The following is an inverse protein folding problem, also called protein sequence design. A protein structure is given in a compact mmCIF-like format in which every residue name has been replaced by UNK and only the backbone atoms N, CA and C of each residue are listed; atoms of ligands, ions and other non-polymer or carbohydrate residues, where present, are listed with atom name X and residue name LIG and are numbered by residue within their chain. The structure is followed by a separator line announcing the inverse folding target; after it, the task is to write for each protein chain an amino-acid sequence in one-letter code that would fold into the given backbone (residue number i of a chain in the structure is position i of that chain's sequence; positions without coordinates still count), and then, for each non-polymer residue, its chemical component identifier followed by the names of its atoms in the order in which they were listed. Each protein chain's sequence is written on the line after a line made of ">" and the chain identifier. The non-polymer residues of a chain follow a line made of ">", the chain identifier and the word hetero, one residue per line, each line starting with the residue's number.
data_IF_736804844455
#
_entry.id   IF_736804844455
#
_cell.length_a   1.000
_cell.length_b   1.000
_cell.length_c   1.000
_cell.angle_alpha   90.00
_cell.angle_beta   90.00
_cell.angle_gamma   90.00
#
_symmetry.space_group_name_H-M   'P 1'
#
loop_
_entity.id
_entity.type
_entity.pdbx_description
1 polymer ?
#
# COMPACT_ATOMS: atom_id res chain seq x y z
N UNK A 1 -8.17 -7.22 16.50
CA UNK A 1 -7.64 -6.71 15.32
C UNK A 1 -8.24 -4.94 15.03
N UNK A 2 -9.06 -4.45 15.27
CA UNK A 2 -9.43 -3.55 15.16
C UNK A 2 -8.56 -1.85 15.52
N UNK A 3 -8.70 -2.40 17.02
CA UNK A 3 -8.30 -0.71 17.83
C UNK A 3 -6.55 -1.05 17.53
N UNK A 4 -5.86 -2.10 16.49
CA UNK A 4 -4.81 -1.52 15.68
C UNK A 4 -4.78 -0.94 14.57
N UNK A 5 -5.95 -0.60 13.91
CA UNK A 5 -5.96 0.19 12.34
C UNK A 5 -6.30 1.60 12.47
N UNK A 6 -5.76 2.17 11.91
CA UNK A 6 -5.66 3.52 12.13
C UNK A 6 -6.00 4.21 10.56
N UNK A 7 -6.83 5.62 10.47
CA UNK A 7 -7.07 5.80 9.23
C UNK A 7 -5.82 6.89 9.47
N UNK A 8 -5.81 7.29 8.27
CA UNK A 8 -4.37 8.72 7.82
C UNK A 8 -5.13 9.42 6.79
N UNK A 9 -4.70 10.70 7.30
CA UNK A 9 -5.43 11.73 6.65
C UNK A 9 -4.02 12.80 6.16
N UNK A 10 -3.85 13.07 5.35
CA UNK A 10 -2.89 14.45 4.88
C UNK A 10 -3.24 15.53 4.50
N UNK A 11 -2.57 16.80 4.62
CA UNK A 11 -2.38 18.25 4.17
C UNK A 11 -1.62 18.56 3.23
N UNK A 12 -1.94 18.74 2.12
CA UNK A 12 -1.33 19.21 0.83
C UNK A 12 -1.14 21.08 0.51
N UNK A 13 -0.42 20.89 -0.28
CA UNK A 13 -0.32 22.55 -0.58
C UNK A 13 -0.97 22.38 -1.83
N UNK A 14 -1.55 23.11 -1.98
CA UNK A 14 -2.56 23.53 -2.96
C UNK A 14 -1.66 24.94 -3.29
N UNK A 15 -0.51 24.27 -4.37
CA UNK A 15 -0.26 25.08 -5.64
C UNK A 15 -1.20 24.92 -6.39
N UNK A 16 -1.59 26.52 -6.79
CA UNK A 16 -3.25 26.60 -7.91
C UNK A 16 -2.79 25.97 -9.59
N UNK A 17 -1.68 25.10 -9.45
CA UNK A 17 -1.41 24.46 -10.58
C UNK A 17 -1.61 22.61 -10.39
N UNK A 18 -3.01 22.46 -11.31
CA UNK A 18 -3.19 20.98 -11.18
C UNK A 18 -1.81 19.72 -11.83
N UNK A 19 -0.48 20.33 -11.05
CA UNK A 19 0.14 19.54 -11.60
C UNK A 19 0.12 18.00 -12.05
N UNK A 20 0.29 17.24 -12.82
CA UNK A 20 0.14 15.85 -13.04
C UNK A 20 1.06 15.32 -11.87
N UNK A 21 0.31 13.95 -11.62
CA UNK A 21 1.02 12.73 -10.86
C UNK A 21 2.14 12.46 -11.82
N UNK A 22 2.95 11.89 -11.82
CA UNK A 22 4.38 11.23 -12.38
C UNK A 22 3.79 9.99 -12.62
N UNK A 23 2.33 9.46 -13.08
CA UNK A 23 1.30 8.43 -13.31
C UNK A 23 0.63 8.42 -15.14
N UNK A 24 1.99 9.35 -15.91
CA UNK A 24 1.70 9.67 -17.60
C UNK A 24 1.46 8.11 -18.10
N UNK A 25 1.30 6.87 -17.57
CA UNK A 25 1.09 5.57 -18.14
C UNK A 25 -0.58 5.27 -18.21
N UNK A 26 -1.04 5.08 -19.35
CA UNK A 26 -1.95 4.53 -19.41
C UNK A 26 -3.06 3.63 -18.72
N UNK A 27 -1.81 2.87 -18.35
CA UNK A 27 -2.32 1.79 -17.36
C UNK A 27 -3.17 2.19 -16.05
N UNK A 28 -2.21 3.33 -15.47
CA UNK A 28 -2.54 4.13 -14.45
C UNK A 28 -3.71 5.28 -14.54
N UNK A 29 -4.19 5.63 -15.90
CA UNK A 29 -5.43 6.22 -15.95
C UNK A 29 -6.63 5.90 -15.28
N UNK A 30 -6.98 4.76 -15.21
CA UNK A 30 -7.97 4.34 -14.40
C UNK A 30 -7.43 3.98 -13.01
N UNK A 31 -7.02 4.30 -12.02
CA UNK A 31 -6.54 4.48 -10.85
C UNK A 31 -6.21 5.59 -11.18
N UNK A 32 -5.48 6.55 -11.74
CA UNK A 32 -5.47 8.03 -11.62
C UNK A 32 -7.54 9.04 -11.39
N UNK A 33 -8.33 8.27 -12.72
CA UNK A 33 -9.33 8.52 -12.57
C UNK A 33 -10.30 8.15 -10.72
N UNK A 34 -9.53 7.28 -10.72
CA UNK A 34 -10.02 6.61 -9.26
C UNK A 34 -9.78 7.19 -8.25
N UNK A 35 -8.57 8.48 -8.63
CA UNK A 35 -8.38 9.30 -7.01
C UNK A 35 -8.58 10.67 -7.63
N UNK A 36 -9.14 11.39 -8.65
CA UNK A 36 -9.27 12.53 -9.30
C UNK A 36 -10.78 12.66 -8.91
N UNK A 37 -11.77 11.60 -9.07
CA UNK A 37 -13.13 11.63 -8.88
C UNK A 37 -13.26 11.83 -8.07
N UNK A 38 -12.48 11.36 -6.72
CA UNK A 38 -12.85 12.02 -5.13
C UNK A 38 -12.70 13.25 -4.59
N UNK A 39 -11.54 14.23 -4.95
CA UNK A 39 -11.56 15.16 -5.18
C UNK A 39 -12.36 16.34 -5.52
N UNK A 40 -13.35 15.33 -5.94
CA UNK A 40 -15.38 16.14 -6.15
C UNK A 40 -15.98 15.84 -5.27
N UNK A 41 -16.37 15.54 -3.88
CA UNK A 41 -17.18 15.37 -3.16
C UNK A 41 -18.07 17.00 -2.83
N UNK A 42 -19.23 16.83 -2.94
CA UNK A 42 -19.94 17.88 -2.36
C UNK A 42 -19.22 18.96 -1.03
N UNK A 43 -18.84 20.01 -1.07
CA UNK A 43 -18.22 20.45 0.08
C UNK A 43 -19.80 20.86 0.91
N UNK A 44 -19.73 20.13 1.86
CA UNK A 44 -20.35 20.84 3.39
C UNK A 44 -19.87 22.26 3.37
N UNK A 45 -20.34 23.10 3.50
CA UNK A 45 -20.46 24.50 3.59
C UNK A 45 -19.58 24.78 5.48
N UNK A 46 -18.34 25.18 4.97
CA UNK A 46 -17.17 25.37 6.58
C UNK A 46 -16.90 26.55 6.20
N UNK A 47 -17.34 27.71 6.43
CA UNK A 47 -17.17 29.42 6.61
C UNK A 47 -16.33 29.03 7.71
N UNK A 48 -14.90 29.56 6.96
CA UNK A 48 -13.59 30.23 7.81
C UNK A 48 -12.18 28.84 7.53
N UNK A 49 -12.08 28.80 6.68
CA UNK A 49 -10.76 28.17 6.34
C UNK A 49 -9.51 28.94 5.96
N UNK A 50 -8.17 28.89 6.23
CA UNK A 50 -7.21 29.78 5.07
C UNK A 50 -7.21 29.25 3.68
N UNK A 51 -7.61 29.57 2.73
CA UNK A 51 -7.36 29.48 1.15
C UNK A 51 -5.99 29.03 1.31
N UNK A 52 -6.20 27.75 0.61
CA UNK A 52 -4.72 26.90 0.38
C UNK A 52 -4.51 25.63 0.51
N UNK A 53 -5.27 25.18 1.71
CA UNK A 53 -5.14 23.72 2.37
C UNK A 53 -5.91 22.69 2.57
N UNK A 54 -6.30 21.70 1.50
CA UNK A 54 -7.66 20.56 2.00
C UNK A 54 -6.96 19.52 2.25
N UNK A 55 -7.60 19.23 3.70
CA UNK A 55 -7.27 17.81 4.64
C UNK A 55 -8.10 17.02 3.10
N UNK A 56 -7.12 15.92 2.91
CA UNK A 56 -7.14 14.56 2.06
C UNK A 56 -7.26 13.16 2.85
N UNK A 57 -8.61 12.69 2.81
CA UNK A 57 -8.20 11.41 3.74
C UNK A 57 -8.03 10.52 2.48
N UNK A 58 -6.65 10.01 3.24
CA UNK A 58 -5.69 9.58 1.92
C UNK A 58 -5.44 7.85 2.33
N UNK A 59 -5.55 7.12 3.58
CA UNK A 59 -6.16 5.84 3.66
C UNK A 59 -6.27 5.05 5.41
N UNK A 60 -5.47 4.13 4.71
CA UNK A 60 -5.41 3.45 6.10
C UNK A 60 -3.91 2.91 6.45
N UNK A 61 -3.87 2.74 7.86
CA UNK A 61 -2.81 1.84 8.65
C UNK A 61 -2.74 1.32 9.22
N UNK A 62 -1.82 0.68 10.05
CA UNK A 62 -1.47 -0.37 10.84
C UNK A 62 -0.62 -0.48 11.99
N UNK A 63 -0.70 -0.32 13.43
CA UNK A 63 0.24 0.33 14.24
C UNK A 63 1.21 -1.13 14.15
N UNK A 64 2.05 -1.29 14.64
CA UNK A 64 3.27 -2.55 14.55
C UNK A 64 3.76 -2.84 15.97
N UNK A 65 4.02 -1.57 16.82
CA UNK A 65 4.51 -1.69 17.93
C UNK A 65 3.90 -0.79 19.37
N UNK A 66 4.03 -0.74 20.24
CA UNK A 66 2.96 -0.32 21.55
C UNK A 66 3.35 0.96 21.41
N UNK A 67 4.99 1.71 21.36
CA UNK A 67 5.50 2.81 20.91
C UNK A 67 4.85 3.96 19.50
N UNK A 68 3.60 3.39 19.10
CA UNK A 68 3.59 4.35 18.06
C UNK A 68 3.88 3.89 16.15
N UNK A 69 5.01 3.06 16.26
CA UNK A 69 5.21 2.59 14.84
C UNK A 69 4.12 2.38 13.97
N UNK A 70 3.65 2.45 12.87
CA UNK A 70 2.12 2.42 12.02
C UNK A 70 3.47 2.14 10.79
N UNK A 71 2.31 1.04 10.05
CA UNK A 71 3.04 0.83 8.60
C UNK A 71 1.27 1.27 7.97
N UNK A 72 1.74 1.72 6.59
CA UNK A 72 0.90 2.25 5.75
C UNK A 72 1.81 2.36 4.27
N UNK A 73 1.08 2.69 2.88
CA UNK A 73 1.45 2.52 1.94
C UNK A 73 2.27 3.85 1.53
N UNK A 74 2.93 3.97 0.61
CA UNK A 74 3.99 5.42 0.69
C UNK A 74 3.27 6.43 -0.37
N UNK A 75 2.07 5.46 -1.35
CA UNK A 75 1.00 6.85 -1.87
C UNK A 75 0.17 7.34 -0.94
N UNK A 76 -0.23 6.67 0.11
CA UNK A 76 -1.00 7.17 1.05
C UNK A 76 0.30 8.37 2.26
N UNK A 77 0.91 8.80 1.81
CA UNK A 77 1.50 9.73 2.70
C UNK A 77 2.55 10.58 1.73
N UNK A 78 2.81 10.46 0.45
CA UNK A 78 3.27 10.91 -0.52
C UNK A 78 3.11 12.36 -1.03
N UNK A 79 3.94 13.45 -0.93
CA UNK A 79 3.57 14.83 -0.41
C UNK A 79 2.98 15.74 0.37
N UNK A 80 3.19 14.67 1.55
CA UNK A 80 2.07 15.59 2.59
C UNK A 80 3.40 16.26 3.35
N UNK A 81 2.71 17.68 3.54
CA UNK A 81 2.97 18.32 4.37
C UNK A 81 2.83 18.65 6.00
N UNK A 82 1.86 17.64 6.17
CA UNK A 82 1.34 16.98 7.25
C UNK A 82 0.75 15.82 7.72
N UNK A 83 1.24 14.91 8.14
CA UNK A 83 0.17 13.40 8.19
C UNK A 83 -0.88 13.51 9.84
N UNK A 84 -2.04 13.36 9.86
CA UNK A 84 -2.72 12.91 11.01
C UNK A 84 -2.99 11.79 11.14
N UNK A 85 -2.92 10.82 12.29
CA UNK A 85 -3.22 9.91 12.23
C UNK A 85 -4.61 9.76 13.37
N UNK A 86 -5.89 9.62 12.71
CA UNK A 86 -7.05 9.11 13.55
C UNK A 86 -6.93 7.77 14.33
N UNK A 87 -6.91 7.51 15.99
CA UNK A 87 -7.27 6.34 16.18
C UNK A 87 -8.14 5.40 16.05
N UNK A 88 -8.91 4.35 16.30
CA UNK A 88 -10.09 3.92 17.10
C UNK A 88 -10.93 4.55 18.00
N UNK A 89 -10.33 5.09 18.81
CA UNK A 89 -10.98 5.74 19.26
C UNK A 89 -11.10 7.25 19.36
N UNK A 90 -11.33 7.66 18.01
CA UNK A 90 -11.15 9.19 17.59
C UNK A 90 -10.04 10.16 17.95
N UNK A 91 -8.53 9.64 18.65
CA UNK A 91 -8.07 10.79 19.44
C UNK A 91 -6.87 10.64 17.51
N UNK A 92 -7.05 12.19 17.58
CA UNK A 92 -6.15 12.25 16.51
C UNK A 92 -4.47 12.67 16.81
N UNK A 93 -3.38 11.93 16.34
CA UNK A 93 -2.46 12.52 16.48
C UNK A 93 -1.52 12.95 15.20
N UNK A 94 -0.53 13.69 15.50
CA UNK A 94 0.33 14.32 13.95
C UNK A 94 1.33 12.73 14.22
N UNK A 95 1.85 12.70 12.63
CA UNK A 95 2.54 11.88 12.63
C UNK A 95 3.64 12.17 12.02
N UNK A 96 5.20 11.44 12.58
CA UNK A 96 6.41 11.38 11.72
C UNK A 96 6.49 11.06 10.52
N UNK A 97 7.30 11.07 9.73
CA UNK A 97 8.14 9.91 8.70
C UNK A 97 8.70 9.37 8.82
N UNK A 98 9.05 8.32 9.64
CA UNK A 98 10.13 7.29 9.78
C UNK A 98 11.06 6.98 8.72
N UNK A 99 10.32 6.70 7.76
CA UNK A 99 10.96 5.93 5.95
C UNK A 99 9.53 5.83 5.49
N UNK A 100 10.13 5.98 3.67
CA UNK A 100 9.49 5.59 3.08
C UNK A 100 10.39 4.95 1.60
N UNK A 101 9.57 4.19 1.30
CA UNK A 101 9.74 2.99 -0.31
C UNK A 101 9.35 2.87 -1.13
N UNK A 102 9.17 3.79 -1.90
CA UNK A 102 8.39 4.40 -2.95
C UNK A 102 7.95 2.56 -4.37
N UNK A 103 9.40 2.08 -4.24
CA UNK A 103 9.72 0.62 -4.91
C UNK A 103 8.21 -0.06 -4.49
N UNK A 104 8.05 -0.46 -2.99
CA UNK A 104 7.36 -1.31 -2.83
C UNK A 104 6.10 -0.84 -2.19
N UNK A 105 6.31 0.65 -2.31
CA UNK A 105 4.89 1.33 -1.81
C UNK A 105 4.57 1.20 -0.46
N UNK A 106 5.73 1.11 0.09
CA UNK A 106 5.20 1.18 1.50
C UNK A 106 6.08 1.98 2.30
N UNK A 107 5.24 2.72 3.26
CA UNK A 107 5.76 3.85 4.43
C UNK A 107 5.57 3.11 6.09
N UNK A 108 7.16 3.94 6.62
CA UNK A 108 6.38 3.81 8.10
C UNK A 108 6.45 5.13 9.02
N UNK A 109 5.65 5.56 9.47
CA UNK A 109 5.57 6.91 10.35
C UNK A 109 5.19 6.43 12.29
N UNK A 110 5.08 7.36 12.46
CA UNK A 110 5.17 7.17 13.92
C UNK A 110 4.29 8.36 14.51
N UNK A 111 3.96 7.74 15.54
CA UNK A 111 2.65 8.61 16.43
C UNK A 111 3.49 9.21 18.47
N UNK A 112 3.58 10.48 18.67
CA UNK A 112 3.71 10.12 19.88
C UNK A 112 2.60 9.77 20.96
N UNK A 113 2.58 9.13 21.69
CA UNK A 113 1.59 8.95 22.82
C UNK A 113 2.16 8.83 23.84
N UNK A 114 1.11 9.10 25.21
CA UNK A 114 1.89 8.74 26.76
C UNK A 114 1.25 7.47 27.12
N UNK A 115 0.73 6.71 26.83
CA UNK A 115 0.26 5.06 26.79
C UNK A 115 0.80 4.19 25.61
N UNK A 116 0.88 3.19 25.91
CA UNK A 116 1.00 1.83 25.04
C UNK A 116 -0.09 1.90 24.22
N UNK A 117 0.18 1.77 23.05
CA UNK A 117 -1.07 1.03 21.98
C UNK A 117 -1.34 0.12 22.14
N UNK A 118 -2.14 -0.54 21.53
CA UNK A 118 -2.55 -2.29 20.38
C UNK A 118 -1.89 -1.77 19.44
N UNK A 119 -1.05 -3.27 19.38
CA UNK A 119 -0.67 -3.34 17.90
C UNK A 119 -0.48 -4.60 17.27
N UNK A 120 -0.64 -5.12 15.98
CA UNK A 120 -0.58 -6.67 15.41
C UNK A 120 0.90 -6.85 15.20
N UNK A 121 1.21 -8.44 15.04
CA UNK A 121 2.02 -8.89 14.33
C UNK A 121 1.80 -9.00 12.88
N UNK A 122 3.04 -9.26 12.20
CA UNK A 122 3.63 -9.91 10.95
C UNK A 122 3.51 -11.30 10.99
N UNK A 123 2.45 -11.81 10.22
CA UNK A 123 2.56 -13.34 10.06
C UNK A 123 3.11 -13.38 9.01
N UNK A 124 3.36 -15.04 8.39
CA UNK A 124 4.15 -15.27 7.23
C UNK A 124 3.56 -15.54 5.71
N UNK A 125 3.48 -15.11 5.21
CA UNK A 125 3.17 -14.22 3.94
C UNK A 125 3.09 -15.94 2.94
N UNK A 126 4.27 -16.43 3.27
CA UNK A 126 5.02 -16.98 2.13
C UNK A 126 4.19 -18.62 2.50
N UNK A 127 3.94 -18.71 4.14
CA UNK A 127 3.26 -19.97 4.44
C UNK A 127 1.39 -20.07 3.53
N UNK A 128 1.57 -19.13 3.29
CA UNK A 128 -0.30 -19.14 2.94
C UNK A 128 -0.54 -19.39 2.03
N UNK A 129 -1.62 -20.03 1.40
CA UNK A 129 -2.22 -20.74 0.35
C UNK A 129 -3.50 -20.24 -0.17
N UNK A 130 -3.72 -20.29 -1.52
CA UNK A 130 -4.59 -20.02 -2.66
C UNK A 130 -5.79 -20.99 -1.75
N UNK A 131 -6.92 -20.25 -1.77
CA UNK A 131 -8.44 -20.53 -0.44
C UNK A 131 -8.24 -20.91 0.52
N UNK A 132 -6.81 -19.77 0.91
CA UNK A 132 -6.60 -19.71 2.45
C UNK A 132 -7.93 -17.87 2.75
N UNK A 133 -8.15 -18.38 3.99
CA UNK A 133 -8.82 -17.24 4.31
C UNK A 133 -8.54 -15.91 5.02
N UNK A 134 -9.04 -14.62 4.68
CA UNK A 134 -8.13 -13.67 4.71
C UNK A 134 -9.61 -12.59 5.49
N UNK A 135 -8.73 -11.47 6.27
CA UNK A 135 -9.79 -10.44 6.54
C UNK A 135 -9.11 -9.00 6.06
N UNK A 136 -9.42 -8.42 5.63
CA UNK A 136 -8.94 -6.78 5.32
C UNK A 136 -9.78 -5.92 6.04
N UNK A 137 -8.89 -5.19 6.90
CA UNK A 137 -9.74 -4.31 7.85
C UNK A 137 -8.87 -2.79 7.39
N UNK A 138 -9.77 -1.72 7.10
CA UNK A 138 -9.32 -0.16 6.72
C UNK A 138 -10.39 0.60 7.62
N UNK A 139 -9.68 1.92 7.46
CA UNK A 139 -10.75 3.23 8.05
C UNK A 139 -11.15 4.06 6.98
N UNK A 140 -12.06 3.82 6.02
CA UNK A 140 -11.89 4.54 5.30
C UNK A 140 -12.69 5.88 5.34
N UNK A 141 -12.53 6.84 5.10
CA UNK A 141 -13.26 8.03 5.23
C UNK A 141 -13.07 8.75 6.50
N UNK A 142 -12.44 7.86 7.26
CA UNK A 142 -12.63 8.11 8.88
C UNK A 142 -13.95 7.81 9.68
N UNK A 143 -15.11 7.37 9.43
CA UNK A 143 -16.51 6.98 9.15
C UNK A 143 -16.10 5.64 10.64
N UNK A 144 -15.02 5.10 10.83
CA UNK A 144 -14.83 4.23 11.55
C UNK A 144 -14.01 2.53 10.70
N UNK A 145 -13.92 1.72 11.47
CA UNK A 145 -12.92 0.35 10.48
C UNK A 145 -13.82 -0.17 9.66
N UNK A 146 -13.95 -0.40 8.82
CA UNK A 146 -14.11 -1.29 7.81
C UNK A 146 -13.77 -2.70 8.03
N UNK A 147 -14.59 -3.65 7.66
CA UNK A 147 -14.30 -4.90 7.83
C UNK A 147 -14.60 -5.40 6.60
N UNK A 148 -13.76 -6.05 5.81
CA UNK A 148 -14.21 -7.04 4.25
C UNK A 148 -13.65 -8.89 5.06
N UNK A 149 -14.16 -9.73 4.28
CA UNK A 149 -13.41 -11.00 3.97
C UNK A 149 -13.83 -11.85 3.09
N UNK A 150 -12.55 -12.61 2.85
CA UNK A 150 -12.48 -12.84 1.43
C UNK A 150 -11.17 -14.31 1.37
N UNK A 151 -11.06 -14.85 0.57
CA UNK A 151 -9.93 -16.14 0.21
C UNK A 151 -8.47 -15.32 -0.38
N UNK A 152 -7.39 -15.68 -0.66
CA UNK A 152 -6.49 -15.57 -1.01
C UNK A 152 -6.62 -16.34 -2.71
N UNK A 153 -6.66 -15.75 -3.46
CA UNK A 153 -7.14 -15.72 -4.96
C UNK A 153 -6.24 -16.17 -5.62
N UNK A 154 -4.76 -15.63 -5.26
CA UNK A 154 -3.76 -15.83 -5.97
C UNK A 154 -2.74 -15.73 -5.68
N UNK A 155 -1.61 -16.51 -5.65
CA UNK A 155 -0.76 -15.50 -5.43
C UNK A 155 0.64 -15.46 -6.21
N UNK A 156 1.93 -14.71 -5.75
CA UNK A 156 2.84 -14.46 -7.01
C UNK A 156 2.23 -13.96 -8.24
N UNK A 157 1.24 -12.69 -7.98
CA UNK A 157 0.65 -12.06 -9.44
C UNK A 157 1.80 -10.67 -9.51
N UNK A 158 2.37 -10.69 -11.08
CA UNK A 158 2.86 -9.93 -11.43
C UNK A 158 1.83 -8.73 -11.76
N UNK A 159 1.84 -7.59 -11.64
CA UNK A 159 1.32 -6.50 -11.99
C UNK A 159 2.20 -5.64 -12.29
N UNK A 160 2.06 -5.49 -13.83
CA UNK A 160 3.33 -4.40 -14.33
C UNK A 160 2.90 -3.24 -14.41
N UNK A 161 2.68 -2.66 -13.12
CA UNK A 161 2.58 -0.98 -13.09
C UNK A 161 3.26 -0.20 -13.34
N UNK A 162 4.54 -0.45 -13.62
CA UNK A 162 5.31 0.28 -14.43
C UNK A 162 6.79 -0.69 -14.18
N UNK A 163 8.15 -0.14 -15.08
CA UNK A 163 8.99 -0.67 -15.25
C UNK A 163 10.06 -0.68 -13.62
N UNK A 164 9.78 0.40 -12.99
CA UNK A 164 10.33 0.31 -11.68
C UNK A 164 9.64 0.57 -10.33
N UNK A 165 8.73 -0.73 -10.31
CA UNK A 165 7.98 -1.57 -9.72
C UNK A 165 8.66 -2.73 -9.17
N UNK A 166 9.47 -2.84 -7.65
CA UNK A 166 9.64 -4.24 -7.39
C UNK A 166 9.18 -5.46 -6.80
N UNK A 167 7.62 -5.18 -7.11
CA UNK A 167 6.91 -5.76 -6.27
C UNK A 167 6.16 -6.68 -7.73
N UNK A 168 6.96 -8.02 -7.48
CA UNK A 168 6.02 -9.17 -8.95
C UNK A 168 5.53 -10.29 -7.55
N UNK A 169 5.16 -10.14 -6.57
CA UNK A 169 4.82 -11.61 -5.72
C UNK A 169 3.41 -10.47 -5.17
N UNK A 170 2.53 -10.07 -5.66
CA UNK A 170 1.58 -9.52 -4.79
C UNK A 170 0.42 -10.64 -4.61
N UNK A 171 -0.09 -10.81 -3.51
CA UNK A 171 -1.07 -11.45 -2.92
C UNK A 171 -2.44 -11.40 -3.66
N UNK A 172 -3.32 -11.80 -4.21
CA UNK A 172 -4.57 -11.44 -4.86
C UNK A 172 -5.88 -11.93 -4.13
N UNK A 173 -6.28 -11.64 -3.69
CA UNK A 173 -7.50 -11.45 -2.76
C UNK A 173 -9.14 -10.98 -3.27
N UNK A 174 -9.97 -11.67 -3.01
CA UNK A 174 -11.93 -11.60 -3.55
C UNK A 174 -12.51 -10.85 -2.34
N UNK A 175 -11.26 -10.63 -1.14
CA UNK A 175 -12.00 -9.06 0.03
C UNK A 175 -12.24 -8.35 -0.79
N UNK A 176 -13.32 -7.88 -0.53
CA UNK A 176 -13.55 -6.39 -0.97
C UNK A 176 -12.50 -4.76 -0.90
N UNK A 177 -11.61 -5.20 -1.38
CA UNK A 177 -10.75 -3.39 -1.32
C UNK A 177 -11.37 -2.86 -1.89
N UNK A 178 -12.03 -1.31 -1.32
CA UNK A 178 -11.93 -0.04 -1.78
C UNK A 178 -11.39 0.85 -1.06
N UNK A 179 -11.38 2.36 -1.82
CA UNK A 179 -11.08 3.27 -1.41
C UNK A 179 -10.57 3.22 0.02
N UNK A 180 -9.43 3.77 0.64
CA UNK A 180 -9.48 4.16 2.19
C UNK A 180 -9.01 2.69 2.85
N UNK A 181 -9.12 1.42 2.35
CA UNK A 181 -8.61 0.30 2.78
C UNK A 181 -7.20 0.35 1.88
N UNK A 182 -6.14 0.97 1.47
CA UNK A 182 -4.84 1.25 1.19
C UNK A 182 -3.78 1.93 2.35
N UNK A 183 -3.12 1.02 2.41
CA UNK A 183 -2.08 1.28 3.68
C UNK A 183 -2.24 -0.16 4.92
N UNK A 184 -4.08 -0.07 4.93
CA UNK A 184 -4.48 -1.08 6.05
C UNK A 184 -3.98 -2.38 5.80
N UNK A 185 -4.04 -3.72 6.83
CA UNK A 185 -3.82 -4.89 6.47
C UNK A 185 -4.64 -5.84 6.55
N UNK A 186 -4.38 -6.55 6.21
CA UNK A 186 -4.70 -8.15 5.46
C UNK A 186 -4.05 -9.21 6.49
N UNK A 187 -4.90 -9.89 7.00
CA UNK A 187 -5.20 -10.68 8.26
C UNK A 187 -5.16 -12.03 7.82
N UNK A 188 -4.55 -13.27 8.48
CA UNK A 188 -5.11 -14.40 8.28
C UNK A 188 -6.15 -14.94 9.05
N UNK A 189 -6.41 -15.98 9.74
CA UNK A 189 -7.27 -16.72 10.94
C UNK A 189 -6.81 -16.27 12.36
N UNK A 190 -5.35 -16.39 12.24
CA UNK A 190 -4.73 -16.32 13.41
C UNK A 190 -4.60 -14.84 13.77
N UNK A 191 -5.03 -13.82 13.07
CA UNK A 191 -4.98 -12.58 13.40
C UNK A 191 -3.66 -11.84 12.97
N UNK A 192 -2.94 -12.25 12.56
CA UNK A 192 -1.58 -12.03 11.72
C UNK A 192 -1.49 -11.40 10.89
N UNK A 193 -0.47 -10.44 10.48
CA UNK A 193 -0.97 -9.28 8.92
C UNK A 193 -0.15 -10.53 8.14
N UNK A 194 -0.83 -10.79 7.00
CA UNK A 194 -0.21 -11.25 5.54
C UNK A 194 0.36 -10.58 4.33
N UNK A 195 -0.27 -9.19 4.74
CA UNK A 195 -0.13 -8.61 3.46
C UNK A 195 -0.64 -7.42 4.05
N UNK A 196 -0.73 -5.99 2.86
CA UNK A 196 -0.98 -4.94 3.34
C UNK A 196 -1.26 -4.70 1.98
N UNK A 197 -2.98 -3.92 1.91
CA UNK A 197 -3.67 -3.66 1.27
C UNK A 197 -3.48 -2.13 0.13
N UNK A 198 -3.13 -2.41 -1.39
CA UNK A 198 -2.43 -1.50 -1.94
C UNK A 198 -3.87 -0.93 -3.10
N UNK A 199 -4.26 -1.98 -3.60
CA UNK A 199 -4.44 -1.79 -5.11
C UNK A 199 -5.79 -2.59 -5.55
N UNK A 200 -6.43 -1.84 -6.39
CA UNK A 200 -7.78 -3.07 -7.11
C UNK A 200 -7.92 -3.05 -8.39
N UNK A 201 -7.83 -3.73 -9.16
CA UNK A 201 -8.22 -3.72 -10.31
C UNK A 201 -9.55 -3.75 -10.31
N UNK A 202 -9.95 -2.21 -11.25
CA UNK A 202 -11.70 -2.05 -11.27
C UNK A 202 -11.50 -1.16 -12.35
N UNK A 203 -12.58 -1.62 -13.51
CA UNK A 203 -12.85 -0.89 -14.76
C UNK A 203 -13.76 0.31 -14.16
N UNK A 204 -14.54 0.38 -13.07
CA UNK A 204 -15.87 1.08 -12.55
C UNK A 204 -15.08 1.83 -11.78
N UNK A 205 -14.11 1.69 -10.77
CA UNK A 205 -13.59 2.43 -9.02
C UNK A 205 -14.09 1.72 -8.09
N UNK A 206 -14.87 0.81 -8.47
CA UNK A 206 -15.51 -0.08 -6.52
C UNK A 206 -14.90 -1.37 -6.73
N UNK A 207 -14.87 -1.89 -5.79
CA UNK A 207 -14.23 -3.67 -6.01
C UNK A 207 -14.82 -4.25 -6.61
N UNK A 208 -14.29 -5.19 -7.47
CA UNK A 208 -14.84 -6.07 -8.78
C UNK A 208 -14.25 -7.39 -8.66
N UNK A 209 -13.72 -8.05 -7.17
CA UNK A 209 -13.66 -8.98 -6.25
C UNK A 209 -11.98 -9.50 -6.93
N UNK A 210 -11.00 -8.29 -7.26
CA UNK A 210 -9.60 -8.35 -7.42
C UNK A 210 -9.24 -6.90 -6.74
N UNK A 211 -8.56 -7.87 -5.62
CA UNK A 211 -7.36 -6.98 -5.01
C UNK A 211 -6.38 -7.69 -4.85
N UNK A 212 -5.25 -6.37 -4.34
CA UNK A 212 -3.96 -7.04 -4.08
C UNK A 212 -3.68 -6.21 -2.90
N UNK A 213 -2.53 -6.91 -2.35
CA UNK A 213 -1.58 -6.59 -1.16
C UNK A 213 -0.42 -6.96 -1.25
N UNK A 214 0.64 -6.04 -0.63
CA UNK A 214 1.63 -6.09 -0.59
C UNK A 214 2.23 -7.87 0.51
N UNK A 215 2.70 -8.52 -0.16
CA UNK A 215 2.96 -9.95 0.91
C UNK A 215 3.80 -9.50 2.05
N UNK A 216 3.43 -9.98 3.31
CA UNK A 216 4.11 -9.72 4.80
C UNK A 216 5.34 -9.84 4.79
N UNK A 217 6.30 -10.69 4.10
CA UNK A 217 7.66 -11.45 3.84
C UNK A 217 8.24 -10.19 3.62
N UNK A 218 7.89 -9.46 2.22
CA UNK A 218 8.42 -8.04 1.92
C UNK A 218 8.42 -7.34 2.95
N UNK A 219 7.28 -6.88 3.28
CA UNK A 219 7.04 -5.89 4.28
C UNK A 219 8.48 -6.07 5.85
N UNK A 220 7.86 -7.27 5.83
CA UNK A 220 9.20 -7.34 7.13
C UNK A 220 10.39 -7.12 6.84
N UNK A 221 10.98 -7.14 5.87
CA UNK A 221 12.26 -6.69 5.55
C UNK A 221 12.97 -5.11 5.39
N UNK A 222 11.48 -4.16 4.69
CA UNK A 222 11.52 -3.39 4.17
C UNK A 222 11.40 -2.41 5.53
N UNK A 223 10.52 -2.88 6.58
CA UNK A 223 9.91 -2.10 7.75
C UNK A 223 11.03 -1.68 8.55
N UNK A 224 11.70 -3.20 8.77
CA UNK A 224 12.85 -3.43 9.56
C UNK A 224 14.22 -2.60 9.16
N UNK A 225 14.33 -2.37 7.58
CA UNK A 225 15.49 -1.05 7.16
C UNK A 225 14.72 -0.40 7.87
N UNK A 226 13.24 0.36 7.34
CA UNK A 226 13.04 1.88 7.63
C UNK A 226 13.45 1.76 9.01
N UNK A 227 13.04 1.09 10.40
CA UNK A 227 13.37 1.25 11.50
C UNK A 227 14.41 1.61 11.69
N UNK A 228 15.87 1.36 11.13
CA UNK A 228 16.88 1.08 11.44
C UNK A 228 17.49 2.27 10.97
N UNK A 229 17.28 2.59 9.38
CA UNK A 229 17.99 3.53 9.09
C UNK A 229 17.59 4.26 7.90
N UNK A 230 15.96 4.53 8.34
CA UNK A 230 15.06 5.29 7.98
C UNK A 230 14.62 5.65 6.03
N UNK A 231 15.77 4.76 5.63
CA UNK A 231 15.73 4.09 4.30
C UNK A 231 16.00 2.54 3.84
N UNK A 232 15.54 2.57 2.41
CA UNK A 232 15.98 1.07 1.85
C UNK A 232 16.99 0.72 1.66
N UNK A 233 17.86 0.03 1.36
CA UNK A 233 18.98 -0.27 0.62
C UNK A 233 18.98 -1.25 -0.33
N UNK A 234 19.11 -1.53 -1.35
CA UNK A 234 19.34 -2.91 -2.55
C UNK A 234 20.20 -2.64 -3.29
N UNK A 235 20.68 -4.17 -3.01
CA UNK A 235 22.31 -4.16 -4.06
C UNK A 235 21.65 -4.07 -5.36
N UNK A 236 22.63 -3.86 -6.41
CA UNK A 236 22.50 -3.98 -8.11
C UNK A 236 23.57 -4.86 -8.87
N UNK A 237 23.13 -5.48 -9.07
CA UNK A 237 23.81 -6.56 -10.09
C UNK A 237 24.87 -6.39 -11.20
N UNK A 238 24.01 -5.30 -11.53
CA UNK A 238 24.47 -4.17 -13.11
C UNK A 238 24.42 -5.15 -14.30
N UNK A 239 23.34 -6.61 -14.34
CA UNK A 239 22.90 -6.90 -15.04
C UNK A 239 21.65 -6.89 -15.90
N UNK A 240 21.48 -6.63 -17.08
CA UNK A 240 20.18 -6.88 -18.10
C UNK A 240 20.11 -8.35 -18.30
N UNK A 241 18.23 -8.36 -17.82
CA UNK A 241 17.93 -9.56 -18.37
C UNK A 241 16.29 -10.08 -19.03
N UNK A 242 16.35 -10.79 -19.62
CA UNK A 242 15.32 -11.23 -21.07
C UNK A 242 14.83 -12.41 -20.00
N UNK A 243 13.16 -12.55 -20.67
CA UNK A 243 12.80 -13.64 -20.19
C UNK A 243 13.09 -14.72 -21.52
N UNK A 244 13.32 -16.16 -21.22
CA UNK A 244 13.58 -17.44 -21.91
C UNK A 244 12.75 -17.58 -22.89
N UNK A 245 11.05 -17.35 -22.30
CA UNK A 245 9.45 -17.33 -23.53
C UNK A 245 10.41 -17.01 -24.50
N UNK A 246 10.72 -15.77 -25.03
CA UNK A 246 10.82 -15.26 -26.44
C UNK A 246 11.73 -15.89 -27.23
N UNK A 247 12.95 -16.30 -26.61
CA UNK A 247 13.82 -16.87 -27.16
C UNK A 247 14.36 -18.48 -27.00
N UNK A 248 13.43 -19.03 -26.59
CA UNK A 248 13.60 -20.56 -26.19
C UNK A 248 14.13 -21.54 -27.63
N UNK A 249 13.40 -21.08 -28.54
CA UNK A 249 13.08 -21.59 -29.17
C UNK A 249 14.46 -21.82 -30.11
N UNK A 250 14.86 -20.21 -30.39
CA UNK A 250 15.90 -20.08 -30.75
C UNK A 250 17.19 -20.07 -30.24
N UNK A 251 17.50 -20.97 -28.99
CA UNK A 251 18.21 -21.37 -27.72
C UNK A 251 18.58 -23.11 -27.63
N UNK A 252 17.41 -23.75 -28.53
CA UNK A 252 17.38 -24.58 -28.54
C UNK A 252 16.96 -25.67 -27.30
N UNK A 253 15.96 -24.56 -26.67
CA UNK A 253 15.62 -25.16 -25.09
C UNK A 253 14.48 -25.54 -25.04
N UNK A 254 14.07 -26.63 -24.36
CA UNK A 254 12.80 -27.53 -24.63
C UNK A 254 11.33 -26.58 -24.00
N UNK A 255 11.87 -26.16 -22.66
CA UNK A 255 11.22 -25.28 -21.70
C UNK A 255 11.80 -23.66 -21.68
N UNK A 256 10.73 -22.67 -21.68
CA UNK A 256 11.17 -21.52 -21.29
C UNK A 256 11.45 -21.68 -19.25
N UNK A 257 12.71 -22.03 -19.22
CA UNK A 257 13.23 -21.74 -17.92
C UNK A 257 14.11 -20.69 -17.23
N UNK A 258 14.10 -20.16 -16.72
CA UNK A 258 15.55 -19.56 -16.03
C UNK A 258 14.94 -18.34 -16.97
N UNK A 259 16.15 -16.76 -17.07
CA UNK A 259 16.31 -16.04 -17.05
C UNK A 259 17.74 -15.56 -18.08
N UNK A 260 17.72 -15.13 -19.17
CA UNK A 260 18.66 -14.78 -19.88
C UNK A 260 19.19 -13.73 -19.82
N UNK A 261 21.09 -13.54 -19.32
CA UNK A 261 21.04 -12.58 -19.17
C UNK A 261 22.02 -12.10 -20.60
N UNK A 262 21.26 -10.42 -20.55
CA UNK A 262 21.57 -10.30 -22.65
C UNK A 262 22.54 -8.87 -22.25
N UNK A 263 22.89 -8.51 -21.24
CA UNK A 263 24.36 -7.85 -20.95
C UNK A 263 24.85 -7.87 -19.45
N UNK A 264 25.59 -7.48 -19.01
CA UNK A 264 26.52 -6.79 -18.19
C UNK A 264 26.94 -5.31 -18.17
N UNK A 265 26.55 -4.51 -17.08
CA UNK A 265 27.10 -3.51 -17.31
C UNK A 265 27.89 -2.65 -16.51
#
# INVERSE_FOLDING_TARGET
>A
LIPAVVNISIMQKSDGSSENFPLDNPQFDELRKFFDNFGQMPSMEDDERPEGVRPTSAGSGFIISPEGHIVTNYHVIDDAEKITVTLANNKKYEAKIIGKDSRTDLALIKIDTKFKLPFVKFGDSDASRVGDFVIAIGNPFGLGSTVTAGIISSQARDIHTSSDNIIDNFIQTDASINRGNSGGPMFNMNGEVIGINVAIFSPTGGSVGVGFAVPSSVAKDVVGQLTKAGKVTRGWLGLMIQSTSDVAEGLGLDESVGALVSNVT
#
